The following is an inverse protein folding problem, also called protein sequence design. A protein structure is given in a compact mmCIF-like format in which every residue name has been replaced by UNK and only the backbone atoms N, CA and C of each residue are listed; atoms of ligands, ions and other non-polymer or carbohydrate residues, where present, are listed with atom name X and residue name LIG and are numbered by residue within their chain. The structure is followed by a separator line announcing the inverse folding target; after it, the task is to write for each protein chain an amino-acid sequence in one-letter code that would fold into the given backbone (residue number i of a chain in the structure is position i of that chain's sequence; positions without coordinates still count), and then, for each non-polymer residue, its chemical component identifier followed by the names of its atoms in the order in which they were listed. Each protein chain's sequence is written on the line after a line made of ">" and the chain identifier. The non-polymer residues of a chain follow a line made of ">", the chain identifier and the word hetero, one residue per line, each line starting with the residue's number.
data_IF_463020439508
#
_entry.id   IF_463020439508
#
_cell.length_a   1.000
_cell.length_b   1.000
_cell.length_c   1.000
_cell.angle_alpha   90.00
_cell.angle_beta   90.00
_cell.angle_gamma   90.00
#
_symmetry.space_group_name_H-M   'P 1'
#
loop_
_entity.id
_entity.type
_entity.pdbx_description
1 polymer ?
#
# COMPACT_ATOMS: atom_id res chain seq x y z
N UNK A 1 -15.55 -22.74 -1.62
CA UNK A 1 -16.73 -22.53 -0.92
C UNK A 1 -17.16 -20.86 -1.77
N UNK A 2 -17.77 -20.76 -2.32
CA UNK A 2 -18.39 -19.66 -2.67
C UNK A 2 -19.03 -18.81 -2.07
N UNK A 3 -18.47 -17.67 -1.72
CA UNK A 3 -18.69 -16.86 -0.36
C UNK A 3 -20.84 -16.60 -0.89
N UNK A 4 -21.16 -16.24 0.23
CA UNK A 4 -22.60 -15.67 0.29
C UNK A 4 -22.36 -14.09 -0.28
N UNK A 5 -21.62 -13.40 0.55
CA UNK A 5 -21.55 -12.37 -0.41
C UNK A 5 -21.77 -12.27 -1.50
N UNK A 6 -20.81 -12.97 -2.56
CA UNK A 6 -20.90 -12.44 -3.70
C UNK A 6 -22.24 -12.65 -4.15
N UNK A 7 -23.19 -12.90 -4.20
CA UNK A 7 -24.77 -13.14 -4.46
C UNK A 7 -25.52 -12.23 -3.96
N UNK A 8 -25.10 -11.78 -2.72
CA UNK A 8 -25.97 -10.30 -1.86
C UNK A 8 -25.41 -8.94 -2.93
N UNK A 9 -23.79 -8.49 -3.26
CA UNK A 9 -23.38 -7.58 -3.81
C UNK A 9 -24.19 -7.55 -5.22
N UNK A 10 -24.13 -8.54 -5.97
CA UNK A 10 -24.60 -8.95 -7.27
C UNK A 10 -26.54 -8.85 -7.32
N UNK A 11 -27.18 -8.91 -6.25
CA UNK A 11 -28.17 -8.73 -6.19
C UNK A 11 -28.87 -7.10 -5.83
N UNK A 12 -27.92 -6.23 -5.19
CA UNK A 12 -27.98 -5.09 -5.06
C UNK A 12 -27.70 -4.08 -6.12
N UNK A 13 -26.81 -4.73 -7.28
CA UNK A 13 -26.40 -4.07 -7.96
C UNK A 13 -27.49 -4.30 -9.27
N UNK A 14 -27.76 -5.86 -9.07
CA UNK A 14 -28.92 -6.15 -9.97
C UNK A 14 -30.14 -5.43 -10.09
N UNK A 15 -30.61 -4.89 -8.46
CA UNK A 15 -31.71 -3.97 -8.42
C UNK A 15 -31.64 -2.29 -8.39
N UNK A 16 -30.32 -1.97 -8.41
CA UNK A 16 -30.07 -0.85 -9.38
C UNK A 16 -29.50 -0.54 -10.49
N UNK A 17 -29.56 -1.71 -11.58
CA UNK A 17 -29.89 -1.82 -12.81
C UNK A 17 -31.39 -2.03 -13.43
N UNK A 18 -32.49 -1.55 -12.85
CA UNK A 18 -33.58 -1.68 -12.77
C UNK A 18 -33.67 -0.62 -14.12
N UNK A 19 -32.94 0.72 -13.93
CA UNK A 19 -32.85 1.34 -15.03
C UNK A 19 -31.52 1.31 -15.24
N UNK A 20 -31.63 1.87 -16.82
CA UNK A 20 -29.59 2.30 -17.55
C UNK A 20 -29.51 3.36 -16.78
N UNK A 21 -28.08 3.08 -16.16
CA UNK A 21 -27.27 3.94 -15.19
C UNK A 21 -27.18 5.01 -16.24
N UNK A 22 -27.29 6.26 -15.46
CA UNK A 22 -26.32 7.57 -16.44
C UNK A 22 -25.42 7.58 -16.70
N UNK A 23 -25.07 7.50 -18.38
CA UNK A 23 -23.64 7.67 -19.04
C UNK A 23 -22.68 8.60 -18.06
N UNK A 24 -23.15 9.46 -17.42
CA UNK A 24 -22.04 10.01 -16.14
C UNK A 24 -21.67 9.33 -15.28
N UNK A 25 -22.67 8.75 -14.61
CA UNK A 25 -22.42 7.98 -13.33
C UNK A 25 -21.42 6.88 -13.87
N UNK A 26 -21.36 6.31 -15.17
CA UNK A 26 -20.66 5.04 -15.80
C UNK A 26 -19.19 5.54 -15.72
N UNK A 27 -19.25 6.54 -16.61
CA UNK A 27 -18.17 7.38 -16.83
C UNK A 27 -17.14 7.59 -15.59
N UNK A 28 -17.75 7.67 -14.68
CA UNK A 28 -17.05 8.05 -13.12
C UNK A 28 -16.72 7.11 -12.61
N UNK A 29 -17.43 5.89 -12.57
CA UNK A 29 -16.49 4.66 -11.88
C UNK A 29 -15.54 3.74 -12.61
N UNK A 30 -15.53 4.14 -14.00
CA UNK A 30 -14.67 3.76 -15.02
C UNK A 30 -13.13 4.36 -14.35
N UNK A 31 -13.37 6.15 -14.45
CA UNK A 31 -12.19 6.78 -13.85
C UNK A 31 -12.02 6.10 -12.11
N UNK A 32 -12.73 6.23 -11.56
CA UNK A 32 -11.90 5.60 -10.00
C UNK A 32 -11.53 4.39 -10.06
N UNK A 33 -12.18 3.03 -10.87
CA UNK A 33 -11.71 1.77 -11.13
C UNK A 33 -10.29 1.78 -11.91
N UNK A 34 -10.14 2.58 -13.01
CA UNK A 34 -8.42 3.15 -13.58
C UNK A 34 -7.87 3.96 -11.96
N UNK A 35 -8.18 4.70 -11.67
CA UNK A 35 -7.31 5.08 -10.69
C UNK A 35 -6.95 4.40 -9.56
N UNK A 36 -7.82 3.40 -8.86
CA UNK A 36 -7.48 2.17 -7.90
C UNK A 36 -6.31 1.25 -8.70
N UNK A 37 -6.91 0.93 -10.08
CA UNK A 37 -5.61 -0.19 -10.53
C UNK A 37 -4.28 0.70 -11.08
N UNK A 38 -4.23 2.31 -11.03
CA UNK A 38 -3.10 3.02 -11.06
C UNK A 38 -2.72 2.97 -9.91
N UNK A 39 -3.18 3.32 -8.98
CA UNK A 39 -2.46 3.09 -7.56
C UNK A 39 -1.75 1.78 -6.68
N UNK A 40 -2.70 0.82 -7.18
CA UNK A 40 -2.27 -0.85 -6.85
C UNK A 40 -1.02 -1.14 -7.76
N UNK A 41 -0.79 -0.88 -8.69
CA UNK A 41 0.53 -0.98 -9.92
C UNK A 41 1.64 -0.26 -9.06
N UNK A 42 1.59 0.65 -8.91
CA UNK A 42 2.62 1.75 -7.86
C UNK A 42 2.93 1.63 -7.16
N UNK A 43 1.70 1.16 -5.58
CA UNK A 43 2.04 0.21 -4.76
C UNK A 43 3.01 -0.77 -4.67
N UNK A 44 2.30 -1.92 -5.76
CA UNK A 44 3.14 -2.69 -5.78
C UNK A 44 4.73 -2.56 -6.37
N UNK A 45 4.93 -1.68 -7.62
CA UNK A 45 6.17 -1.61 -8.13
C UNK A 45 7.03 -0.79 -6.95
N UNK A 46 6.47 -0.10 -5.76
CA UNK A 46 7.28 0.57 -4.86
C UNK A 46 7.45 -0.98 -3.85
N UNK A 47 6.71 -1.73 -3.42
CA UNK A 47 7.00 -2.64 -2.55
C UNK A 47 8.28 -3.73 -3.24
N UNK A 48 7.91 -3.96 -4.53
CA UNK A 48 9.36 -4.51 -5.26
C UNK A 48 10.77 -3.88 -4.83
N UNK A 49 10.29 -2.43 -5.63
CA UNK A 49 11.57 -1.93 -5.40
C UNK A 49 12.32 -1.35 -3.57
N UNK A 50 11.22 -1.62 -3.04
CA UNK A 50 11.62 -1.79 -1.53
C UNK A 50 12.43 -3.31 -0.98
N UNK A 51 11.75 -4.25 -1.77
CA UNK A 51 12.65 -5.90 -1.25
C UNK A 51 14.01 -5.64 -1.86
N UNK A 52 14.01 -4.70 -3.49
CA UNK A 52 15.23 -4.70 -3.59
C UNK A 52 16.66 -3.95 -2.81
N UNK A 53 16.26 -2.94 -2.49
CA UNK A 53 16.94 -2.33 -1.67
C UNK A 53 17.35 -2.33 -0.35
N UNK A 54 16.43 -3.13 0.23
CA UNK A 54 16.69 -4.06 1.35
C UNK A 54 17.42 -4.68 1.39
N UNK A 55 17.46 -5.64 0.43
CA UNK A 55 18.40 -6.59 0.50
C UNK A 55 19.80 -6.44 -0.38
N UNK A 56 19.56 -5.25 -0.89
CA UNK A 56 21.01 -4.43 -1.22
C UNK A 56 21.80 -3.96 0.19
N UNK A 57 21.03 -3.08 0.85
CA UNK A 57 21.19 -2.28 2.40
C UNK A 57 21.68 -3.34 3.01
N UNK A 58 21.31 -5.00 3.13
CA UNK A 58 21.75 -5.91 4.23
C UNK A 58 23.66 -6.62 3.74
N UNK A 59 23.98 -6.11 2.17
CA UNK A 59 25.58 -6.58 1.97
C UNK A 59 26.09 -6.21 3.24
N UNK A 60 26.45 -4.59 3.57
CA UNK A 60 27.45 -4.86 4.32
C UNK A 60 27.62 -5.77 5.98
N UNK A 61 26.40 -6.23 6.21
CA UNK A 61 26.23 -7.25 7.46
C UNK A 61 26.53 -8.65 6.84
N UNK A 62 26.14 -8.94 5.78
CA UNK A 62 25.85 -10.42 5.19
C UNK A 62 26.87 -10.70 4.24
N UNK A 63 27.80 -9.70 3.46
CA UNK A 63 28.73 -9.97 3.01
C UNK A 63 30.26 -11.32 3.52
N UNK A 64 30.56 -11.68 2.87
CA UNK A 64 31.85 -12.50 3.28
C UNK A 64 32.60 -11.28 4.03
N UNK A 65 34.08 -12.32 5.35
CA UNK A 65 34.85 -11.47 5.04
C UNK A 65 36.10 -10.70 4.26
N UNK A 66 36.31 -9.35 4.75
CA UNK A 66 37.01 -8.86 3.61
C UNK A 66 36.12 -8.16 2.05
N UNK A 67 35.00 -8.36 2.01
CA UNK A 67 34.42 -7.71 0.76
C UNK A 67 34.58 -5.95 1.14
N UNK A 68 34.75 -5.08 0.69
CA UNK A 68 35.17 -3.46 0.35
C UNK A 68 33.72 -3.02 1.83
N UNK A 69 33.01 -3.42 1.69
CA UNK A 69 31.43 -3.03 2.82
C UNK A 69 30.84 -3.88 3.95
N UNK A 70 31.95 -4.82 4.07
CA UNK A 70 31.63 -6.24 5.18
C UNK A 70 32.07 -5.44 6.27
N UNK A 71 31.03 -5.74 6.92
CA UNK A 71 31.05 -5.16 8.65
C UNK A 71 31.25 -6.71 9.85
N UNK A 72 32.35 -6.53 10.47
CA UNK A 72 32.40 -7.63 11.50
C UNK A 72 31.93 -7.17 12.72
N UNK A 73 30.56 -7.48 13.31
CA UNK A 73 29.94 -6.90 14.19
C UNK A 73 30.53 -6.67 15.58
N UNK A 74 31.28 -7.88 16.07
CA UNK A 74 32.09 -7.98 17.04
C UNK A 74 33.04 -6.47 17.63
N UNK A 75 33.79 -6.55 16.23
CA UNK A 75 34.97 -5.06 15.93
C UNK A 75 34.36 -3.78 15.35
N UNK A 76 33.38 -3.89 14.28
CA UNK A 76 32.70 -2.58 14.07
C UNK A 76 31.07 -2.36 14.92
N UNK A 77 30.73 -3.07 15.81
CA UNK A 77 29.38 -2.56 16.49
C UNK A 77 28.27 -1.40 16.01
N UNK A 78 29.24 -0.12 16.20
CA UNK A 78 28.11 0.93 16.00
C UNK A 78 27.86 1.06 14.62
N UNK A 79 28.86 0.99 13.24
CA UNK A 79 28.41 0.71 12.02
C UNK A 79 27.31 -0.65 11.94
N UNK A 80 27.64 -1.65 12.54
CA UNK A 80 26.53 -2.37 12.10
C UNK A 80 25.27 -1.97 12.51
N UNK A 81 24.60 -1.52 13.98
CA UNK A 81 23.90 -0.70 14.51
C UNK A 81 23.37 0.28 13.26
N UNK A 82 23.87 1.38 13.18
CA UNK A 82 23.95 2.49 12.35
C UNK A 82 23.22 1.77 10.51
N UNK A 83 23.78 0.30 9.93
CA UNK A 83 23.53 -0.09 8.86
C UNK A 83 21.99 -1.00 8.89
N UNK A 84 21.08 -1.36 10.35
CA UNK A 84 20.28 -1.88 10.65
C UNK A 84 19.73 -0.65 10.69
N UNK A 85 19.92 0.75 11.53
CA UNK A 85 18.81 1.45 11.46
C UNK A 85 18.58 2.27 9.73
N UNK A 86 19.57 1.99 9.22
CA UNK A 86 19.53 2.67 7.64
C UNK A 86 18.64 2.21 6.79
N UNK A 87 18.00 0.95 7.43
CA UNK A 87 17.15 -0.12 7.09
C UNK A 87 15.91 0.08 7.00
N UNK A 88 15.72 1.04 8.57
CA UNK A 88 13.90 1.06 9.07
C UNK A 88 13.60 2.13 8.25
N UNK A 89 13.49 3.19 7.40
CA UNK A 89 12.66 3.79 6.97
C UNK A 89 11.81 2.70 5.54
N UNK A 90 12.99 2.14 5.16
CA UNK A 90 12.56 0.92 3.46
C UNK A 90 11.51 -0.27 4.35
N UNK A 91 11.79 -0.27 5.73
CA UNK A 91 11.03 -1.64 6.57
C UNK A 91 9.40 -0.80 6.43
N UNK A 92 9.70 0.80 6.92
CA UNK A 92 8.41 1.06 7.47
C UNK A 92 7.27 1.61 6.05
N UNK A 93 8.67 1.95 4.88
CA UNK A 93 7.95 2.09 3.35
C UNK A 93 7.04 0.69 3.27
N UNK A 94 7.37 -0.25 3.21
CA UNK A 94 7.00 -1.42 2.82
C UNK A 94 5.90 -1.57 3.94
N UNK A 95 5.69 -1.48 4.73
CA UNK A 95 4.62 -1.67 5.75
C UNK A 95 3.87 -0.94 5.51
N UNK A 96 3.83 0.12 4.94
CA UNK A 96 2.73 1.12 4.30
C UNK A 96 2.10 0.99 2.93
N UNK A 97 3.02 0.02 2.21
CA UNK A 97 3.23 -0.39 0.76
C UNK A 97 1.63 -1.23 1.27
N UNK A 98 2.08 -2.36 2.27
CA UNK A 98 1.22 -3.56 2.24
C UNK A 98 -0.09 -3.31 2.97
N UNK A 99 -0.11 -2.14 3.78
CA UNK A 99 -1.57 -1.62 4.90
C UNK A 99 -2.07 -0.95 3.54
N UNK A 100 -1.43 -0.04 1.95
CA UNK A 100 -2.42 -0.04 1.03
C UNK A 100 -3.02 -0.71 0.35
N UNK A 101 -2.31 -1.79 -0.07
CA UNK A 101 -2.44 -3.12 -0.74
C UNK A 101 -3.81 -3.84 -0.09
N UNK A 102 -3.70 -3.55 1.39
CA UNK A 102 -5.08 -4.76 2.30
C UNK A 102 -6.26 -3.34 2.21
N UNK A 103 -5.90 -2.26 2.10
CA UNK A 103 -6.54 -1.10 2.32
C UNK A 103 -7.90 -0.90 1.19
N UNK A 104 -7.82 -1.63 -0.12
CA UNK A 104 -8.16 -2.17 -1.11
C UNK A 104 -9.26 -3.62 -1.39
N UNK A 105 -8.78 -4.28 0.11
CA UNK A 105 -9.51 -5.79 0.02
C UNK A 105 -10.58 -5.70 1.38
N UNK A 106 -9.98 -4.75 2.25
CA UNK A 106 -10.85 -4.44 3.39
C UNK A 106 -12.25 -4.03 3.27
N UNK A 107 -12.82 -3.80 2.11
CA UNK A 107 -14.07 -3.56 1.49
C UNK A 107 -15.59 -3.93 2.56
N UNK A 108 -15.49 -3.79 3.52
CA UNK A 108 -16.85 -4.22 4.57
C UNK A 108 -18.02 -3.52 4.94
N UNK A 109 -18.92 -3.78 3.71
CA UNK A 109 -20.01 -3.55 3.50
C UNK A 109 -21.36 -3.96 4.20
N UNK A 110 -20.95 -4.61 6.15
CA UNK A 110 -21.44 -4.90 6.62
C UNK A 110 -22.56 -4.15 7.79
N UNK A 111 -23.44 -4.43 7.41
CA UNK A 111 -24.54 -3.35 8.19
C UNK A 111 -25.53 -2.00 7.33
N UNK A 112 -24.59 -2.19 6.13
CA UNK A 112 -25.71 -1.24 4.83
C UNK A 112 -26.59 -2.03 4.50
N UNK A 113 -26.66 -3.15 3.92
CA UNK A 113 -27.87 -4.54 3.45
C UNK A 113 -28.52 -4.74 4.40
N UNK A 114 -28.81 -4.08 5.72
CA UNK A 114 -29.99 -4.35 6.54
C UNK A 114 -31.29 -3.13 6.17
N UNK A 115 -30.90 -2.39 5.85
CA UNK A 115 -31.54 -1.20 5.37
C UNK A 115 -32.10 -1.26 3.79
N UNK A 116 -31.67 -2.35 2.80
CA UNK A 116 -31.88 -2.72 1.63
C UNK A 116 -33.24 -3.84 2.09
N UNK A 117 -33.53 -4.64 2.93
CA UNK A 117 -34.31 -5.96 2.79
C UNK A 117 -34.86 -5.53 3.64
N UNK A 118 -35.28 -4.03 4.57
CA UNK A 118 -36.17 -3.54 5.46
C UNK A 118 -37.67 -2.94 4.10
N UNK A 119 -37.04 -2.24 3.47
CA UNK A 119 -38.15 -1.76 2.44
C UNK A 119 -37.32 -1.32 1.33
N UNK A 120 -37.88 -1.28 0.06
CA UNK A 120 -37.55 -0.56 -1.13
C UNK A 120 -37.84 0.14 -1.72
N UNK A 121 -37.76 1.70 -0.64
CA UNK A 121 -37.72 3.21 -0.85
C UNK A 121 -36.38 3.37 -1.75
N UNK A 122 -36.70 4.17 -2.75
CA UNK A 122 -35.86 4.99 -3.36
C UNK A 122 -34.81 5.66 -2.68
N UNK A 123 -35.21 6.17 -2.02
CA UNK A 123 -34.20 7.47 -0.87
C UNK A 123 -33.09 6.28 -0.09
N UNK A 124 -33.36 5.59 0.17
CA UNK A 124 -32.44 4.62 0.83
C UNK A 124 -31.60 4.00 -0.01
N UNK A 125 -31.77 3.58 -1.29
CA UNK A 125 -31.26 2.85 -2.26
C UNK A 125 -30.12 4.22 -2.76
N UNK A 126 -30.76 5.30 -2.67
CA UNK A 126 -29.56 6.46 -3.34
C UNK A 126 -29.05 6.77 -2.13
N UNK A 127 -29.43 6.72 -0.67
CA UNK A 127 -28.31 6.93 0.45
C UNK A 127 -27.15 5.90 0.65
N UNK A 128 -27.40 4.96 0.12
CA UNK A 128 -26.89 3.35 0.32
C UNK A 128 -25.32 3.75 -0.94
N UNK A 129 -26.08 4.38 -2.09
CA UNK A 129 -25.12 4.35 -3.26
C UNK A 129 -24.18 5.49 -2.98
N UNK A 130 -24.52 6.75 -2.25
CA UNK A 130 -23.44 7.94 -1.78
C UNK A 130 -22.56 7.55 -1.11
N UNK A 131 -22.66 6.49 0.49
CA UNK A 131 -21.99 6.08 1.40
C UNK A 131 -21.01 5.29 0.69
N UNK A 132 -21.40 4.24 -0.47
CA UNK A 132 -20.29 3.10 -0.94
C UNK A 132 -19.60 4.14 -1.32
N UNK A 133 -19.78 4.79 -2.35
CA UNK A 133 -19.18 5.69 -3.05
C UNK A 133 -18.10 6.37 -2.59
N UNK A 134 -18.24 7.20 -1.26
CA UNK A 134 -18.38 8.10 -0.41
C UNK A 134 -16.68 7.23 0.36
N UNK A 135 -17.23 5.69 0.33
CA UNK A 135 -16.12 4.88 0.93
C UNK A 135 -15.08 4.55 0.10
N UNK A 136 -15.39 4.58 -0.79
CA UNK A 136 -14.79 3.98 -2.39
C UNK A 136 -13.47 5.48 -2.83
N UNK A 137 -13.75 6.46 -2.60
CA UNK A 137 -13.24 8.04 -2.96
C UNK A 137 -12.19 7.67 -1.53
N UNK A 138 -12.66 7.66 -0.29
CA UNK A 138 -11.85 7.48 0.52
C UNK A 138 -10.90 6.32 0.86
N UNK A 139 -11.05 5.22 0.04
CA UNK A 139 -9.89 4.36 0.17
C UNK A 139 -9.09 4.63 -0.77
N UNK A 140 -9.86 5.11 -2.50
CA UNK A 140 -8.49 5.79 -3.12
C UNK A 140 -7.42 6.82 -2.48
N UNK A 141 -8.49 8.08 -1.56
CA UNK A 141 -7.46 8.89 -1.12
C UNK A 141 -6.76 8.47 -0.07
N UNK A 142 -6.81 7.26 1.29
CA UNK A 142 -5.90 6.72 1.86
C UNK A 142 -4.85 5.91 1.23
N UNK A 143 -4.90 5.34 0.36
CA UNK A 143 -3.97 4.56 -0.57
C UNK A 143 -2.84 5.52 -1.28
N UNK A 144 -3.53 6.50 -1.78
CA UNK A 144 -2.70 7.51 -2.37
C UNK A 144 -1.89 8.69 -1.38
N UNK A 145 -2.30 8.67 0.09
CA UNK A 145 -2.11 9.16 1.40
C UNK A 145 -1.01 8.25 1.65
N UNK A 146 -0.94 6.60 1.94
CA UNK A 146 0.23 5.75 2.06
C UNK A 146 1.25 5.94 1.31
N UNK A 147 0.76 5.49 -0.19
CA UNK A 147 1.61 5.63 -1.04
C UNK A 147 3.16 7.00 -1.53
N UNK A 148 2.29 8.00 -0.93
CA UNK A 148 3.25 9.37 -0.79
C UNK A 148 4.13 9.26 0.82
N UNK A 149 3.54 8.85 1.83
CA UNK A 149 4.41 8.32 2.78
C UNK A 149 5.76 7.49 2.53
N UNK A 150 5.25 6.71 1.64
CA UNK A 150 6.17 5.34 1.38
C UNK A 150 6.91 5.54 0.69
N UNK A 151 6.48 6.32 -0.35
CA UNK A 151 7.35 7.07 -1.06
C UNK A 151 8.74 8.02 -0.35
N UNK A 152 8.23 8.92 -0.04
CA UNK A 152 9.39 9.82 1.41
C UNK A 152 10.21 8.60 2.36
N UNK A 153 9.71 7.74 2.76
CA UNK A 153 10.38 6.73 3.63
C UNK A 153 11.57 5.86 3.13
N UNK A 154 10.63 5.62 1.63
CA UNK A 154 11.86 5.23 0.65
C UNK A 154 12.96 6.17 0.15
N UNK A 155 13.14 7.00 -0.11
CA UNK A 155 14.37 8.24 -0.23
C UNK A 155 14.75 8.00 0.58
N UNK A 156 14.33 8.35 2.44
CA UNK A 156 15.16 8.82 3.48
C UNK A 156 16.05 7.54 3.88
N UNK A 157 15.20 6.19 3.42
CA UNK A 157 16.20 4.86 3.38
C UNK A 157 16.86 4.72 2.96
N UNK A 158 16.67 5.15 1.42
CA UNK A 158 17.89 5.04 0.27
C UNK A 158 19.09 5.87 0.45
N UNK A 159 18.69 7.30 1.21
CA UNK A 159 20.01 8.22 1.44
C UNK A 159 20.33 7.65 2.50
N UNK A 160 20.45 7.46 3.78
CA UNK A 160 20.68 6.61 5.12
C UNK A 160 21.33 5.61 4.62
N UNK A 161 20.72 4.59 4.26
CA UNK A 161 21.48 3.77 3.74
C UNK A 161 23.11 4.03 3.11
N UNK A 162 23.41 4.84 2.01
CA UNK A 162 24.14 5.80 1.47
C UNK A 162 25.25 6.33 2.45
N UNK A 163 24.41 6.81 2.74
CA UNK A 163 25.25 7.39 4.26
C UNK A 163 25.98 6.49 5.01
N UNK A 164 25.51 5.82 5.18
CA UNK A 164 26.41 4.46 6.26
C UNK A 164 27.29 3.86 5.65
N UNK A 165 27.10 3.58 4.21
CA UNK A 165 28.03 2.45 3.88
C UNK A 165 29.18 3.79 3.00
N UNK A 166 28.81 4.79 3.05
CA UNK A 166 30.35 5.96 2.86
C UNK A 166 30.71 6.62 4.07
N UNK A 167 30.38 5.97 5.21
CA UNK A 167 31.17 5.66 7.05
C UNK A 167 31.88 4.62 6.93
N UNK A 168 31.12 3.81 6.38
CA UNK A 168 32.21 2.57 6.62
C UNK A 168 33.27 2.31 5.79
N UNK A 169 33.06 3.03 4.18
CA UNK A 169 34.06 3.03 3.11
C UNK A 169 35.36 3.78 4.27
N UNK A 170 35.20 5.34 4.59
CA UNK A 170 36.00 6.23 5.32
C UNK A 170 36.30 5.58 6.04
N UNK A 171 35.51 4.79 7.20
CA UNK A 171 36.54 4.30 8.44
C UNK A 171 37.58 3.23 7.89
N UNK A 172 37.25 1.96 6.69
CA UNK A 172 38.49 1.38 6.09
C UNK A 172 39.12 1.71 5.50
N UNK A 173 39.17 3.24 4.71
CA UNK A 173 40.08 3.81 3.79
C UNK A 173 41.48 4.82 4.83
N UNK A 174 40.76 4.94 6.27
CA UNK A 174 41.51 5.71 7.11
C UNK A 174 42.43 4.98 7.58
#
# INVERSE_FOLDING_TARGET
>A
MVRPFFRSRLRAFQAMLGEAPDPGFIATLEYLENRDLDLSIRIGGLLAFNALMTTIGTHPISASPGAPLSLDAPTQPVLTLLSLVGLAPLVWSSILCLRALLLGEEFETEGLEEGLVASPDPDQVLKLQRRLYAAFIHSIDAQAHCLRQSVIATFTGGALTIAVWGAILFDKMS
#
